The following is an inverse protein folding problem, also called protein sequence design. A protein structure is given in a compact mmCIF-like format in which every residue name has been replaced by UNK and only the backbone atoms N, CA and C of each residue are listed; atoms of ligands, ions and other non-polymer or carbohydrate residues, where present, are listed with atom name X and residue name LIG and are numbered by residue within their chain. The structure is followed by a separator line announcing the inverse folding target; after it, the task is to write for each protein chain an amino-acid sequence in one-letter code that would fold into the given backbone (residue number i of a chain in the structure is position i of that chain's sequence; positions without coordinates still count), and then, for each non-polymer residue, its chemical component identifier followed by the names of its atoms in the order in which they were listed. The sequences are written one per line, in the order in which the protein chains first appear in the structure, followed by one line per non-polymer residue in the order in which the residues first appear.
data_IF_745112448177
#
_entry.id   IF_745112448177
#
_cell.length_a   1.000
_cell.length_b   1.000
_cell.length_c   1.000
_cell.angle_alpha   90.00
_cell.angle_beta   90.00
_cell.angle_gamma   90.00
#
_symmetry.space_group_name_H-M   'P 1'
#
loop_
_entity.id
_entity.type
_entity.pdbx_description
1 polymer ?
#
# COMPACT_ATOMS: atom_id res chain seq x y z
N UNK A 1 -38.26 18.88 -19.63
CA UNK A 1 -37.35 19.12 -18.41
C UNK A 1 -38.04 18.80 -17.20
N UNK A 2 -37.15 17.33 -16.87
CA UNK A 2 -38.11 16.45 -15.80
C UNK A 2 -37.24 17.07 -14.28
N UNK A 3 -38.33 18.08 -13.37
CA UNK A 3 -37.99 18.15 -12.48
C UNK A 3 -37.18 17.27 -11.57
N UNK A 4 -36.62 17.24 -10.90
CA UNK A 4 -36.26 16.26 -9.86
C UNK A 4 -37.30 16.53 -8.71
N UNK A 5 -37.63 15.78 -7.83
CA UNK A 5 -38.74 16.14 -6.63
C UNK A 5 -37.77 15.82 -5.77
N UNK A 6 -37.28 16.94 -5.18
CA UNK A 6 -36.47 16.83 -3.82
C UNK A 6 -37.59 16.42 -2.74
N UNK A 7 -37.23 15.59 -2.31
CA UNK A 7 -37.91 14.83 -1.06
C UNK A 7 -37.95 15.93 0.34
N UNK A 8 -38.63 16.43 0.80
CA UNK A 8 -38.98 17.18 1.57
C UNK A 8 -39.57 17.10 3.13
N UNK A 9 -39.74 15.61 3.38
CA UNK A 9 -40.27 15.05 4.68
C UNK A 9 -39.00 14.60 5.13
N UNK A 10 -38.97 14.40 6.52
CA UNK A 10 -37.79 13.77 7.21
C UNK A 10 -37.29 12.50 6.99
N UNK A 11 -38.53 11.61 6.50
CA UNK A 11 -37.80 9.76 6.18
C UNK A 11 -37.71 9.85 5.16
N UNK A 12 -37.81 10.68 4.01
CA UNK A 12 -37.46 10.53 2.86
C UNK A 12 -35.86 11.09 2.61
N UNK A 13 -35.51 12.20 3.66
CA UNK A 13 -34.31 12.66 3.38
C UNK A 13 -33.20 11.89 4.52
N UNK A 14 -33.60 10.99 5.23
CA UNK A 14 -33.03 10.04 6.05
C UNK A 14 -32.19 8.72 4.83
N UNK A 15 -33.35 8.50 4.28
CA UNK A 15 -33.40 7.38 3.34
C UNK A 15 -32.06 7.84 2.00
N UNK A 16 -32.41 9.06 2.10
CA UNK A 16 -31.44 9.85 0.70
C UNK A 16 -30.00 10.15 1.42
N UNK A 17 -30.05 10.83 2.40
CA UNK A 17 -28.98 10.44 2.92
C UNK A 17 -27.91 9.01 3.03
N UNK A 18 -28.57 8.44 3.63
CA UNK A 18 -27.79 6.30 3.70
C UNK A 18 -27.43 6.03 2.50
N UNK A 19 -28.34 6.76 1.58
CA UNK A 19 -27.95 6.39 0.11
C UNK A 19 -26.75 6.92 -0.42
N UNK A 20 -26.51 8.25 -0.09
CA UNK A 20 -25.53 8.69 -0.98
C UNK A 20 -24.09 8.45 0.38
N UNK A 21 -24.52 7.81 1.85
CA UNK A 21 -23.08 7.66 2.12
C UNK A 21 -23.06 6.61 1.74
N UNK A 22 -23.35 5.22 1.54
CA UNK A 22 -23.24 4.07 1.06
C UNK A 22 -22.58 4.02 -0.50
N UNK A 23 -23.08 5.40 -1.39
CA UNK A 23 -22.46 5.74 -2.52
C UNK A 23 -20.74 6.29 -2.36
N UNK A 24 -20.83 7.00 -1.32
CA UNK A 24 -19.31 7.72 -1.11
C UNK A 24 -18.22 6.45 -0.67
N UNK A 25 -18.54 5.59 0.30
CA UNK A 25 -18.17 4.56 0.83
C UNK A 25 -18.25 3.53 -0.07
N UNK A 26 -18.60 3.08 -0.92
CA UNK A 26 -18.44 2.39 -2.48
C UNK A 26 -17.46 3.13 -3.12
N UNK A 27 -17.32 4.19 -3.54
CA UNK A 27 -16.32 4.99 -4.12
C UNK A 27 -15.22 5.44 -3.42
N UNK A 28 -14.98 5.72 -2.46
CA UNK A 28 -13.83 5.66 -1.93
C UNK A 28 -12.84 4.23 -1.34
N UNK A 29 -13.83 3.18 -1.79
CA UNK A 29 -12.98 1.68 -1.44
C UNK A 29 -12.40 1.61 -3.10
N UNK A 30 -12.29 2.24 -3.94
CA UNK A 30 -11.90 2.15 -5.47
C UNK A 30 -11.23 3.36 -6.09
N UNK A 31 -11.15 4.31 -4.91
CA UNK A 31 -9.89 5.51 -5.46
C UNK A 31 -8.28 5.17 -5.46
N UNK A 32 -7.77 5.00 -5.65
CA UNK A 32 -6.19 4.77 -6.06
C UNK A 32 -5.18 5.74 -5.61
N UNK A 33 -4.51 5.97 -4.60
CA UNK A 33 -3.36 6.87 -4.23
C UNK A 33 -2.99 7.84 -5.31
N UNK A 34 -3.27 9.15 -4.71
CA UNK A 34 -2.52 10.23 -5.48
C UNK A 34 -1.28 9.80 -5.83
N UNK A 35 -0.66 10.36 -6.71
CA UNK A 35 0.42 10.14 -6.94
C UNK A 35 1.79 10.42 -5.74
N UNK A 36 1.76 11.80 -5.33
CA UNK A 36 2.03 11.78 -4.37
C UNK A 36 2.45 10.99 -3.41
N UNK A 37 1.15 10.27 -2.59
CA UNK A 37 1.35 8.72 -2.46
C UNK A 37 2.23 7.75 -2.40
N UNK A 38 1.76 7.29 -3.77
CA UNK A 38 2.16 6.09 -4.39
C UNK A 38 4.06 6.29 -4.42
N UNK A 39 3.91 7.75 -4.82
CA UNK A 39 6.28 8.22 -4.44
C UNK A 39 6.36 8.11 -3.03
N UNK A 40 6.08 8.31 -2.23
CA UNK A 40 6.18 7.92 -0.81
C UNK A 40 6.08 6.26 -0.39
N UNK A 41 5.22 5.58 -1.16
CA UNK A 41 4.88 4.49 -1.06
C UNK A 41 6.69 3.70 -1.20
N UNK A 42 7.13 4.00 -2.64
CA UNK A 42 8.04 3.93 -3.81
C UNK A 42 9.16 3.86 -2.70
N UNK A 43 9.21 5.22 -2.05
CA UNK A 43 10.36 5.65 -1.10
C UNK A 43 10.69 5.18 -0.26
N UNK A 44 9.53 5.06 0.65
CA UNK A 44 9.69 4.32 2.09
C UNK A 44 10.31 2.89 1.90
N UNK A 45 9.51 1.92 1.19
CA UNK A 45 9.75 0.74 0.52
C UNK A 45 11.63 0.68 0.04
N UNK A 46 12.12 1.45 -0.36
CA UNK A 46 13.45 1.50 -0.67
C UNK A 46 14.71 1.56 0.29
N UNK A 47 13.87 2.94 0.96
CA UNK A 47 14.93 3.17 2.42
C UNK A 47 14.43 2.01 3.27
N UNK A 48 13.53 0.97 3.36
CA UNK A 48 13.67 0.08 4.26
C UNK A 48 14.46 -1.22 3.61
N UNK A 49 14.71 -1.54 2.75
CA UNK A 49 15.80 -2.62 2.08
C UNK A 49 17.37 -1.77 2.25
N UNK A 50 16.87 -0.57 2.35
CA UNK A 50 18.65 0.46 2.34
C UNK A 50 19.15 -0.28 4.00
N UNK A 51 18.32 -0.01 4.85
CA UNK A 51 18.56 -0.50 6.05
C UNK A 51 18.77 -1.13 6.36
N UNK A 52 17.88 -2.28 5.89
CA UNK A 52 18.23 -4.05 6.07
C UNK A 52 19.73 -4.50 5.23
N UNK A 53 20.15 -3.89 4.05
CA UNK A 53 21.77 -4.10 3.41
C UNK A 53 22.38 -3.18 4.96
N UNK A 54 22.43 -2.13 5.02
CA UNK A 54 23.35 -1.71 5.79
C UNK A 54 23.46 -2.44 7.04
N UNK A 55 22.53 -3.18 8.03
CA UNK A 55 22.22 -4.13 9.14
C UNK A 55 23.15 -5.33 8.72
N UNK A 56 22.94 -5.91 7.52
CA UNK A 56 23.56 -7.60 7.17
C UNK A 56 25.14 -6.96 6.69
N UNK A 57 25.61 -5.38 6.67
CA UNK A 57 26.71 -5.36 6.11
C UNK A 57 27.71 -5.58 7.24
N UNK A 58 27.29 -4.55 8.38
CA UNK A 58 27.37 -4.70 9.86
C UNK A 58 27.58 -6.13 10.44
N UNK A 59 26.87 -6.88 10.03
CA UNK A 59 26.69 -8.66 10.45
C UNK A 59 27.36 -9.20 9.29
N UNK A 60 28.36 -8.75 8.44
CA UNK A 60 29.24 -9.33 7.45
C UNK A 60 28.73 -10.30 6.65
N UNK A 61 27.50 -9.80 6.27
CA UNK A 61 26.59 -10.07 4.98
C UNK A 61 26.57 -9.35 4.08
N UNK A 62 25.89 -9.55 3.13
CA UNK A 62 25.66 -9.03 1.88
C UNK A 62 24.05 -9.33 1.38
N UNK A 63 23.60 -7.63 0.90
CA UNK A 63 21.99 -8.50 0.77
C UNK A 63 21.79 -8.10 -1.38
N UNK A 64 21.33 -8.82 -1.70
CA UNK A 64 20.50 -8.66 -3.43
C UNK A 64 19.87 -7.70 -3.14
N UNK A 65 19.74 -6.17 -3.55
CA UNK A 65 19.14 -5.40 -3.42
C UNK A 65 17.86 -5.52 -4.38
N UNK A 66 18.33 -5.71 -5.39
CA UNK A 66 17.73 -6.03 -6.49
C UNK A 66 16.41 -7.11 -5.90
N UNK A 67 16.77 -8.18 -5.94
CA UNK A 67 15.73 -9.52 -5.67
C UNK A 67 14.83 -9.03 -4.42
N UNK A 68 15.37 -8.33 -2.96
CA UNK A 68 15.22 -7.77 -2.02
C UNK A 68 13.56 -6.92 -2.31
N UNK A 69 13.98 -5.55 -3.35
CA UNK A 69 12.80 -5.07 -4.06
C UNK A 69 11.80 -5.89 -4.67
N UNK A 70 12.39 -6.60 -5.55
CA UNK A 70 11.05 -7.25 -6.20
C UNK A 70 10.53 -8.32 -5.32
N UNK A 71 11.13 -9.04 -4.28
CA UNK A 71 10.43 -9.82 -3.44
C UNK A 71 9.13 -8.56 -2.48
N UNK A 72 10.28 -7.82 -1.86
CA UNK A 72 9.39 -6.88 -0.96
C UNK A 72 7.27 -6.34 -1.99
N UNK A 73 7.78 -6.23 -3.01
CA UNK A 73 6.50 -5.34 -3.61
C UNK A 73 5.98 -6.77 -4.29
N UNK A 74 6.67 -8.02 -4.67
CA UNK A 74 5.81 -9.31 -4.67
C UNK A 74 4.57 -9.35 -3.79
N UNK A 75 5.34 -9.59 -2.23
CA UNK A 75 4.65 -9.88 -0.90
C UNK A 75 3.32 -8.89 -0.76
N UNK A 76 4.25 -7.37 -0.83
CA UNK A 76 2.84 -6.08 -0.75
C UNK A 76 1.46 -6.80 -1.35
N UNK A 77 1.83 -6.83 -2.90
CA UNK A 77 0.99 -7.27 -3.86
C UNK A 77 -0.20 -8.10 -3.29
N UNK A 78 0.54 -9.32 -2.83
CA UNK A 78 -0.32 -10.37 -2.44
C UNK A 78 -1.18 -10.14 -0.92
N UNK A 79 -0.54 -8.99 -0.16
CA UNK A 79 -1.13 -8.60 1.21
C UNK A 79 -2.16 -7.78 0.63
N UNK A 80 -2.35 -6.80 0.12
CA UNK A 80 -3.51 -5.87 -0.50
C UNK A 80 -4.45 -6.41 -2.02
N UNK A 81 -4.60 -7.47 -1.47
CA UNK A 81 -5.46 -8.02 -2.41
C UNK A 81 -5.25 -8.73 -3.95
N UNK A 82 -3.94 -9.40 -4.09
CA UNK A 82 -3.34 -9.56 -5.34
C UNK A 82 -3.52 -7.75 -6.51
N UNK A 83 -2.95 -7.04 -5.76
CA UNK A 83 -2.97 -5.84 -6.61
C UNK A 83 -2.00 -6.21 -7.87
N UNK A 84 -2.12 -5.58 -8.83
CA UNK A 84 -1.19 -5.43 -10.46
C UNK A 84 0.03 -4.84 -10.23
N UNK A 85 0.23 -3.56 -9.51
CA UNK A 85 1.25 -2.87 -8.95
C UNK A 85 1.02 -2.20 -7.40
N UNK A 86 1.96 -1.67 -6.62
CA UNK A 86 1.90 -1.65 -5.53
C UNK A 86 1.68 -0.13 -5.35
N UNK A 87 1.49 0.68 -6.92
CA UNK A 87 0.69 1.76 -7.26
C UNK A 87 -0.45 1.68 -7.69
N UNK A 88 -1.24 0.72 -7.66
CA UNK A 88 -2.70 0.73 -7.58
C UNK A 88 -3.52 0.61 -6.06
N UNK A 89 -2.55 1.12 -4.58
CA UNK A 89 -2.86 1.15 -3.24
C UNK A 89 -3.91 1.96 -3.29
N UNK A 90 -4.92 1.77 -2.97
CA UNK A 90 -6.10 2.66 -3.08
C UNK A 90 -5.52 3.35 -1.57
N UNK A 91 -6.66 4.97 -1.94
CA UNK A 91 -6.16 5.48 -0.59
C UNK A 91 -6.86 5.15 0.79
N UNK A 92 -7.80 4.53 0.91
CA UNK A 92 -8.10 4.01 2.67
C UNK A 92 -7.30 3.08 2.80
N UNK A 93 -6.08 2.56 1.99
CA UNK A 93 -4.89 1.84 2.55
C UNK A 93 -3.69 2.18 2.54
N UNK A 94 -3.45 3.70 2.58
CA UNK A 94 -2.53 4.09 2.44
C UNK A 94 -1.50 4.11 3.42
N UNK A 95 -1.92 4.56 5.07
CA UNK A 95 -1.55 4.65 6.46
C UNK A 95 -0.89 2.80 6.89
N UNK A 96 -1.77 1.72 6.13
CA UNK A 96 -2.07 0.02 6.66
C UNK A 96 -0.55 0.01 5.66
N UNK A 97 -0.92 0.56 4.34
CA UNK A 97 0.21 0.13 3.43
C UNK A 97 1.87 0.63 4.36
N UNK A 98 1.79 1.96 4.64
CA UNK A 98 3.30 2.29 5.10
C UNK A 98 3.73 1.38 6.74
N UNK A 99 2.73 1.05 6.97
CA UNK A 99 3.12 -0.34 8.40
C UNK A 99 3.67 -1.14 7.57
N UNK A 100 2.62 -1.54 6.81
CA UNK A 100 2.85 -3.16 6.42
C UNK A 100 4.68 -3.07 5.77
N UNK A 101 4.93 -2.00 4.68
CA UNK A 101 6.27 -2.06 4.51
C UNK A 101 7.39 -1.57 5.94
N UNK A 102 6.90 -1.08 7.04
CA UNK A 102 7.64 -1.15 8.16
C UNK A 102 7.96 -3.06 8.83
N UNK A 103 6.95 -3.62 8.56
CA UNK A 103 6.55 -4.62 9.15
C UNK A 103 7.50 -5.57 8.53
N UNK A 104 7.48 -5.35 6.61
CA UNK A 104 8.10 -6.64 6.49
C UNK A 104 9.68 -7.07 6.82
N UNK A 105 9.95 -8.43 6.84
CA UNK A 105 11.30 -8.68 6.68
C UNK A 105 11.84 -8.87 6.13
N UNK A 106 13.34 -8.69 5.84
CA UNK A 106 13.73 -9.14 4.78
C UNK A 106 14.10 -11.14 4.74
N UNK A 107 13.52 -11.90 3.69
CA UNK A 107 14.10 -13.67 3.93
C UNK A 107 15.71 -13.52 4.01
N UNK A 108 15.94 -14.88 4.62
CA UNK A 108 17.59 -14.85 4.89
C UNK A 108 17.70 -15.25 3.67
N UNK A 109 17.67 -15.78 2.76
CA UNK A 109 17.93 -16.55 1.59
C UNK A 109 18.10 -15.20 0.51
N UNK A 110 17.61 -13.82 1.03
CA UNK A 110 18.44 -12.36 -0.04
C UNK A 110 19.58 -12.10 0.41
N UNK A 111 20.09 -12.85 1.79
CA UNK A 111 21.37 -12.47 2.10
C UNK A 111 22.68 -13.39 1.62
N UNK A 112 23.16 -12.98 1.68
CA UNK A 112 24.72 -13.81 0.80
C UNK A 112 25.89 -14.14 2.26
N UNK A 113 26.42 -15.04 2.65
CA UNK A 113 27.31 -15.20 3.56
C UNK A 113 28.55 -14.54 2.83
N UNK A 114 29.79 -13.79 3.86
CA UNK A 114 31.08 -13.37 3.59
C UNK A 114 31.75 -15.03 2.77
N UNK A 115 32.34 -14.83 1.70
CA UNK A 115 33.58 -15.93 1.29
C UNK A 115 34.51 -15.37 1.77
N UNK A 116 34.89 -16.21 3.04
CA UNK A 116 36.46 -16.28 3.43
C UNK A 116 37.41 -16.58 2.41
N UNK A 117 38.05 -15.37 1.32
CA UNK A 117 38.86 -15.72 1.36
C UNK A 117 40.29 -16.48 2.19
#
# INVERSE_FOLDING_TARGET
MSSQVVPQDRESLLILIQKKDEQIDSLQKRVICPRKYQDNLQAKGKNHIGKWATLAGESGYTVNRRRAITRMWGDYKKHFGGLRSYRDTLEIHYEDALHWIDAWSMPSYLMDTPTLE
#
